data_IF_291327493070
#
_entry.id   IF_291327493070
#
_cell.length_a   1.000
_cell.length_b   1.000
_cell.length_c   1.000
_cell.angle_alpha   90.00
_cell.angle_beta   90.00
_cell.angle_gamma   90.00
#
_symmetry.space_group_name_H-M   'P 1'
#
loop_
_entity.id
_entity.type
_entity.pdbx_description
1 polymer ?
#
# COMPACT_ATOMS: atom_id res chain seq x y z
N UNK A 1 23.46 -9.46 5.71
CA UNK A 1 21.26 -9.34 5.96
C UNK A 1 20.72 -9.46 4.86
N UNK A 2 20.08 -10.84 5.06
CA UNK A 2 19.50 -11.53 3.67
C UNK A 2 18.51 -10.22 3.28
N UNK A 3 18.63 -9.32 2.16
CA UNK A 3 17.48 -8.12 2.06
C UNK A 3 16.64 -8.85 0.67
N UNK A 4 16.73 -9.83 0.62
CA UNK A 4 15.77 -10.45 -0.54
C UNK A 4 14.09 -10.64 -0.40
N UNK A 5 13.65 -10.11 1.03
CA UNK A 5 12.18 -10.15 1.05
C UNK A 5 11.65 -9.42 0.04
N UNK A 6 10.50 -9.98 -0.92
CA UNK A 6 10.14 -9.41 -1.59
C UNK A 6 8.94 -8.41 -1.35
N UNK A 7 8.48 -7.57 -1.77
CA UNK A 7 7.41 -6.83 -1.42
C UNK A 7 6.33 -7.17 -1.97
N UNK A 8 5.37 -7.85 -1.33
CA UNK A 8 3.88 -8.09 -1.75
C UNK A 8 3.28 -7.75 -2.09
N UNK A 9 2.46 -7.55 -3.08
CA UNK A 9 1.24 -7.02 -3.62
C UNK A 9 0.23 -7.00 -2.99
N UNK A 10 -0.41 -5.79 -2.22
CA UNK A 10 -2.18 -5.88 -2.05
C UNK A 10 -2.91 -4.81 -2.36
N UNK A 11 -4.04 -4.95 -2.36
CA UNK A 11 -4.92 -4.24 -2.69
C UNK A 11 -5.16 -2.90 -1.68
N UNK A 12 -5.70 -1.95 -1.72
CA UNK A 12 -5.97 -0.88 -0.44
C UNK A 12 -7.12 -1.25 0.12
N UNK A 13 -8.02 -1.94 -0.83
CA UNK A 13 -9.32 -2.61 0.19
C UNK A 13 -9.04 -3.30 0.81
N UNK A 14 -8.17 -4.39 0.63
CA UNK A 14 -7.17 -5.56 1.52
C UNK A 14 -6.54 -5.33 3.01
N UNK A 15 -5.84 -4.02 2.48
CA UNK A 15 -5.49 -3.24 3.44
C UNK A 15 -6.02 -2.79 4.83
N UNK A 16 -7.04 -1.52 3.94
CA UNK A 16 -7.79 -1.01 4.72
C UNK A 16 -8.83 -2.08 5.97
N UNK A 17 -9.17 -3.54 5.60
CA UNK A 17 -9.61 -4.02 6.35
C UNK A 17 -8.89 -5.04 7.08
N UNK A 18 -6.87 -4.25 7.65
CA UNK A 18 -6.04 -5.07 8.15
C UNK A 18 -6.31 -4.89 9.57
N UNK A 19 -6.58 -5.47 10.34
CA UNK A 19 -6.35 -5.26 12.48
C UNK A 19 -5.23 -5.53 13.19
N UNK A 20 -4.04 -6.31 12.47
CA UNK A 20 -3.41 -7.23 12.90
C UNK A 20 -2.26 -7.46 11.71
N UNK A 21 -0.86 -7.33 12.09
CA UNK A 21 0.36 -7.89 11.01
C UNK A 21 -0.36 -9.58 11.45
N UNK A 22 -0.51 -10.51 12.72
CA UNK A 22 -0.51 -11.79 12.75
C UNK A 22 -1.14 -12.61 11.49
N UNK A 23 0.22 -13.66 11.13
CA UNK A 23 -0.61 -14.20 9.47
C UNK A 23 -0.38 -13.44 8.65
N UNK A 24 0.33 -12.64 8.45
CA UNK A 24 1.08 -11.39 7.20
C UNK A 24 2.36 -12.47 6.87
N UNK A 25 2.24 -12.66 5.45
CA UNK A 25 3.00 -13.68 5.38
C UNK A 25 4.43 -12.67 4.75
N UNK A 26 4.24 -11.22 4.80
CA UNK A 26 5.44 -10.41 4.92
C UNK A 26 5.08 -9.16 5.25
N UNK A 27 5.56 -7.84 6.16
CA UNK A 27 5.32 -6.84 6.39
C UNK A 27 5.60 -5.87 4.99
N UNK A 28 6.41 -6.74 4.37
CA UNK A 28 7.29 -5.54 3.43
C UNK A 28 5.82 -5.95 1.93
N UNK A 29 5.37 -4.66 2.11
CA UNK A 29 4.12 -4.26 0.71
C UNK A 29 4.53 -3.45 -0.36
N UNK A 30 3.42 -3.92 -1.53
CA UNK A 30 3.24 -3.05 -2.61
C UNK A 30 1.65 -2.60 -2.77
N UNK A 31 1.90 -1.78 -2.61
CA UNK A 31 0.44 -0.80 -3.07
C UNK A 31 0.22 0.16 -4.13
N UNK A 32 -1.04 0.29 -4.79
CA UNK A 32 -0.99 1.12 -5.75
C UNK A 32 -2.14 2.30 -5.57
N UNK A 33 -1.96 3.64 -5.07
CA UNK A 33 -2.95 4.55 -5.39
C UNK A 33 -2.77 5.83 -5.43
N UNK A 34 -3.52 6.95 -5.50
CA UNK A 34 -3.50 8.65 -5.42
C UNK A 34 -3.06 8.73 -4.02
N UNK A 35 -1.63 9.32 -3.69
CA UNK A 35 -1.00 9.89 -2.96
C UNK A 35 -1.54 11.28 -2.57
N UNK A 36 -2.24 11.53 -1.29
CA UNK A 36 -3.29 12.58 -1.19
C UNK A 36 -3.08 13.02 0.19
N UNK A 37 -3.69 14.73 0.51
CA UNK A 37 -3.29 14.64 2.24
C UNK A 37 -2.10 15.12 2.18
N UNK A 38 -1.35 15.08 2.16
CA UNK A 38 0.07 15.20 2.49
C UNK A 38 0.54 16.43 3.39
N UNK A 39 0.78 16.09 4.47
CA UNK A 39 0.95 17.19 5.87
C UNK A 39 2.65 17.16 6.22
N UNK A 40 2.99 18.55 6.06
CA UNK A 40 4.57 18.26 6.40
C UNK A 40 4.36 18.36 7.42
N UNK A 41 3.52 18.95 8.52
CA UNK A 41 3.96 18.68 10.26
C UNK A 41 4.22 17.30 10.18
N UNK A 42 3.41 16.50 10.01
CA UNK A 42 3.67 15.34 10.59
C UNK A 42 3.89 14.18 9.66
N UNK A 43 4.53 14.45 8.67
CA UNK A 43 5.48 13.53 7.51
C UNK A 43 4.07 12.77 6.74
N UNK A 44 2.64 12.92 7.21
CA UNK A 44 1.61 12.03 7.02
C UNK A 44 0.99 12.13 5.60
N UNK A 45 0.29 11.40 4.93
CA UNK A 45 -0.38 11.63 3.42
C UNK A 45 -1.34 10.20 3.73
N UNK A 46 -2.20 10.02 2.80
CA UNK A 46 -3.04 9.06 2.61
C UNK A 46 -2.92 8.28 1.19
N UNK A 47 -2.81 7.13 1.04
CA UNK A 47 -3.46 6.55 0.04
C UNK A 47 -5.08 6.56 -0.40
N UNK A 48 -5.60 6.61 -1.66
CA UNK A 48 -6.91 6.65 -1.91
C UNK A 48 -6.39 5.27 -3.43
N UNK A 49 -7.53 4.35 -2.86
CA UNK A 49 -7.73 3.24 -3.50
C UNK A 49 -8.20 3.39 -5.03
N UNK A 50 -7.36 3.20 -6.05
CA UNK A 50 -8.11 3.16 -7.89
C UNK A 50 -8.59 1.81 -8.86
N UNK A 51 -9.75 2.04 -9.23
CA UNK A 51 -9.88 0.90 -10.08
C UNK A 51 -10.47 -0.61 -8.88
N UNK A 52 -10.89 0.06 -7.38
CA UNK A 52 -11.76 -0.77 -6.91
C UNK A 52 -13.35 -0.82 -7.08
N UNK A 53 -13.82 -2.26 -6.58
CA UNK A 53 -15.13 -1.73 -6.85
C UNK A 53 -15.83 -1.43 -5.85
N UNK A 54 -15.78 -1.25 -4.72
CA UNK A 54 -16.35 -1.12 -3.57
C UNK A 54 -16.17 0.35 -2.95
N UNK A 55 -15.74 1.33 -3.86
CA UNK A 55 -15.35 2.50 -3.45
C UNK A 55 -13.74 2.76 -3.27
N UNK A 56 -13.67 4.21 -2.76
CA UNK A 56 -12.27 4.56 -2.21
C UNK A 56 -12.22 3.78 -0.83
N UNK A 57 -11.28 2.90 -0.78
CA UNK A 57 -10.57 2.81 0.32
C UNK A 57 -9.11 3.86 0.65
N UNK A 58 -9.03 4.10 1.82
CA UNK A 58 -8.02 5.17 2.35
C UNK A 58 -6.79 4.14 3.27
N UNK A 59 -5.91 4.60 3.17
CA UNK A 59 -4.74 3.86 3.94
C UNK A 59 -3.77 5.03 4.46
N UNK A 60 -3.66 5.47 5.98
CA UNK A 60 -2.45 6.34 5.98
C UNK A 60 -1.03 5.77 5.22
N UNK A 61 -0.06 6.98 5.09
CA UNK A 61 1.19 6.56 5.23
C UNK A 61 1.63 7.35 6.03
N UNK A 62 3.09 6.71 6.75
CA UNK A 62 4.25 7.53 7.49
C UNK A 62 4.87 7.88 5.97
N UNK A 63 5.38 8.97 6.24
CA UNK A 63 6.24 9.75 5.20
C UNK A 63 7.73 9.46 5.76
N UNK A 64 8.01 9.82 7.15
CA UNK A 64 9.43 10.21 7.41
C UNK A 64 10.65 9.81 6.67
N UNK A 65 10.02 8.52 6.48
CA UNK A 65 11.90 8.02 6.05
C UNK A 65 11.68 8.53 4.32
N UNK A 66 11.12 9.46 3.49
CA UNK A 66 10.66 9.87 2.16
C UNK A 66 11.01 11.21 2.24
N UNK A 67 12.47 11.52 1.58
CA UNK A 67 12.63 13.24 1.46
C UNK A 67 11.66 14.46 0.89
N UNK A 68 11.07 13.45 -0.45
CA UNK A 68 10.18 14.05 -1.35
C UNK A 68 9.23 13.45 -1.58
N UNK A 69 8.15 13.37 -1.43
CA UNK A 69 7.20 12.30 -1.60
C UNK A 69 6.05 12.97 -2.82
N UNK A 70 5.82 12.21 -3.71
CA UNK A 70 5.01 12.55 -4.97
C UNK A 70 3.42 12.98 -4.63
N UNK A 71 2.99 14.34 -4.07
CA UNK A 71 2.06 14.40 -3.72
C UNK A 71 1.02 14.51 -5.40
N UNK A 72 -0.34 14.05 -4.66
CA UNK A 72 -1.35 14.40 -5.95
C UNK A 72 -1.07 13.54 -7.12
N UNK A 73 0.22 12.27 -7.18
CA UNK A 73 0.09 11.53 -7.72
C UNK A 73 -0.56 9.76 -7.97
N UNK A 74 -0.96 9.33 -9.02
CA UNK A 74 -1.05 7.97 -8.67
C UNK A 74 0.49 7.60 -8.65
N UNK A 75 0.64 6.21 -7.87
CA UNK A 75 2.23 5.74 -6.63
C UNK A 75 1.66 4.11 -7.09
N UNK A 76 3.11 4.14 -7.31
CA UNK A 76 2.95 2.21 -6.44
C UNK A 76 4.07 2.65 -4.74
N UNK A 77 3.70 2.74 -3.72
CA UNK A 77 4.23 2.76 -2.79
C UNK A 77 4.68 1.47 -2.55
N UNK A 78 6.11 1.67 -2.27
CA UNK A 78 6.69 0.43 -1.44
C UNK A 78 6.81 0.63 0.00
N UNK A 79 6.76 0.03 0.52
CA UNK A 79 6.76 0.31 2.61
C UNK A 79 6.69 -0.95 3.25
N UNK A 80 6.35 -0.40 4.64
CA UNK A 80 6.02 -1.68 5.91
C UNK A 80 5.10 -1.97 5.94
N UNK A 81 3.80 -2.52 6.54
CA UNK A 81 2.87 -2.81 6.86
C UNK A 81 2.71 -2.38 8.75
N UNK A 82 2.42 -1.20 8.97
CA UNK A 82 2.21 -1.07 10.58
C UNK A 82 1.03 -1.34 10.82
N UNK A 83 0.64 -1.41 12.29
CA UNK A 83 -0.52 -0.99 13.05
C UNK A 83 -0.46 -0.16 13.67
N UNK A 84 -1.45 0.86 13.72
CA UNK A 84 -1.34 2.51 14.50
C UNK A 84 -3.01 2.42 14.97
N UNK A 85 -2.89 2.44 16.52
CA UNK A 85 -4.78 2.36 17.09
C UNK A 85 -5.48 1.28 16.46
N UNK A 86 -5.17 0.12 15.78
CA UNK A 86 -5.89 -0.18 15.57
C UNK A 86 -5.86 -0.75 14.15
N UNK A 87 -5.37 0.63 13.45
CA UNK A 87 -5.50 0.79 12.20
C UNK A 87 -4.85 0.53 10.98
N UNK A 88 -4.83 0.01 9.91
CA UNK A 88 -3.38 -0.19 9.40
C UNK A 88 -2.71 1.18 8.43
N UNK A 89 -1.09 1.06 8.71
CA UNK A 89 -0.37 2.31 8.01
C UNK A 89 0.80 1.98 7.19
N UNK A 90 1.27 2.76 6.49
CA UNK A 90 2.00 2.11 5.73
C UNK A 90 3.25 3.12 5.84
N UNK A 91 4.13 2.29 6.59
CA UNK A 91 5.35 3.40 6.60
C UNK A 91 6.13 3.17 5.41
N UNK A 92 6.19 4.16 4.04
CA UNK A 92 6.71 4.18 2.82
C UNK A 92 8.19 4.36 3.33
N UNK A 93 9.36 3.76 1.91
CA UNK A 93 10.58 3.55 2.11
C UNK A 93 10.71 4.59 0.32
N UNK A 94 9.95 3.96 -0.39
CA UNK A 94 10.09 4.49 -1.21
C UNK A 94 8.97 4.77 -2.45
N UNK A 95 8.51 5.52 -3.68
CA UNK A 95 7.73 5.62 -4.51
C UNK A 95 8.21 5.04 -6.20
N UNK A 96 7.57 4.92 -6.61
CA UNK A 96 7.64 4.76 -8.13
C UNK A 96 6.15 5.46 -8.51
N UNK A 97 6.21 6.68 -9.59
CA UNK A 97 5.21 7.09 -10.29
C UNK A 97 4.93 5.73 -11.44
N UNK A 98 3.31 6.24 -11.59
CA UNK A 98 2.48 5.13 -11.96
C UNK A 98 1.35 6.05 -12.76
N UNK A 99 1.65 6.44 -13.66
CA UNK A 99 1.20 7.17 -14.83
C UNK A 99 0.95 6.83 -15.68
N UNK A 100 -0.50 6.80 -16.80
CA UNK A 100 -0.52 5.65 -17.45
C UNK A 100 -0.99 4.18 -17.01
N UNK A 101 -0.78 4.00 -16.04
CA UNK A 101 -1.07 2.33 -15.55
C UNK A 101 -2.31 2.70 -15.40
N UNK A 102 -3.56 1.38 -16.07
CA UNK A 102 -4.90 0.70 -16.26
C UNK A 102 -5.23 -0.12 -14.31
N UNK A 103 -5.56 1.27 -13.79
CA UNK A 103 -6.02 0.98 -12.45
C UNK A 103 -6.98 -0.43 -12.18
N UNK A 104 -7.72 -1.04 -13.70
CA UNK A 104 -8.91 -1.99 -13.05
C UNK A 104 -7.79 -2.80 -13.70
N UNK A 105 -6.99 -2.93 -14.52
CA UNK A 105 -6.37 -3.97 -15.14
C UNK A 105 -5.22 -4.97 -13.51
N UNK A 106 -4.61 -3.44 -13.14
CA UNK A 106 -3.72 -3.78 -11.88
C UNK A 106 -4.51 -4.36 -10.53
N UNK A 107 -5.88 -3.83 -10.36
CA UNK A 107 -6.58 -4.35 -9.58
C UNK A 107 -6.90 -5.87 -9.84
N UNK A 108 -7.44 -6.15 -10.72
CA UNK A 108 -7.41 -7.24 -11.43
C UNK A 108 -5.97 -8.58 -11.01
N UNK A 109 -5.26 -8.05 -12.00
CA UNK A 109 -3.94 -9.05 -11.43
C UNK A 109 -3.55 -9.17 -9.87
N UNK A 110 -3.87 -8.02 -9.17
CA UNK A 110 -3.26 -8.39 -7.52
C UNK A 110 -4.62 -9.44 -6.83
N UNK A 111 -5.54 -9.41 -7.83
CA UNK A 111 -7.20 -9.89 -7.08
C UNK A 111 -6.19 -11.63 -7.34
N UNK A 112 -5.86 -12.06 -8.69
CA UNK A 112 -5.43 -12.97 -8.92
C UNK A 112 -4.27 -13.85 -8.34
N UNK A 113 -3.54 -12.57 -8.10
CA UNK A 113 -1.83 -13.59 -7.43
C UNK A 113 -2.23 -13.77 -6.27
N UNK A 114 -3.28 -12.62 -5.36
CA UNK A 114 -3.77 -13.43 -3.75
C UNK A 114 -4.23 -14.66 -4.23
N UNK A 115 -4.98 -15.03 -4.95
CA UNK A 115 -5.71 -16.10 -5.27
C UNK A 115 -4.83 -17.54 -5.49
N UNK A 116 -3.81 -17.16 -6.36
CA UNK A 116 -3.04 -18.15 -6.75
C UNK A 116 -1.83 -18.42 -5.91
N UNK A 117 -1.61 -17.51 -4.55
CA UNK A 117 -1.12 -18.06 -3.16
C UNK A 117 -1.27 -17.57 -2.06
N UNK A 118 -2.51 -18.87 -1.90
CA UNK A 118 -3.25 -18.12 -0.57
C UNK A 118 -1.79 -18.97 0.70
N UNK A 119 -0.92 -19.71 0.64
CA UNK A 119 -0.28 -20.15 1.56
C UNK A 119 0.39 -18.69 2.22
N UNK A 120 0.30 -17.59 1.24
CA UNK A 120 0.64 -16.07 2.23
C UNK A 120 -0.30 -15.46 3.32
N UNK A 121 -1.40 -16.09 3.37
CA UNK A 121 -2.17 -15.39 4.01
C UNK A 121 -3.61 -16.29 5.15
N UNK A 122 -2.16 -17.55 5.61
CA UNK A 122 -2.91 -17.71 7.62
C UNK A 122 -1.95 -17.43 8.42
#
# INVERSE_FOLDING_TARGET
MNDSAAHVRTSLEELSCVVTTAGWPSLRLRALGWLRGYQVATNSGYLESVGEPLGPHTVPVDLRLVDSPPANKLVEVFGELQIVDGRPCILAKFFSEADGVDATLYHRATQKLADRYPQIQR
#
